data_IF_669923213104
#
_entry.id   IF_669923213104
#
_cell.length_a   1.000
_cell.length_b   1.000
_cell.length_c   1.000
_cell.angle_alpha   90.00
_cell.angle_beta   90.00
_cell.angle_gamma   90.00
#
_symmetry.space_group_name_H-M   'P 1'
#
loop_
_entity.id
_entity.type
_entity.pdbx_description
1 polymer ?
#
# COMPACT_ATOMS: atom_id res chain seq x y z
N UNK A 1 15.77 11.92 -13.81
CA UNK A 1 14.87 12.42 -15.13
C UNK A 1 12.89 12.36 -14.11
N UNK A 2 12.96 13.05 -13.96
CA UNK A 2 11.22 12.60 -13.52
C UNK A 2 10.38 12.90 -14.06
N UNK A 3 9.66 11.56 -14.90
CA UNK A 3 8.88 11.77 -15.79
C UNK A 3 7.61 12.66 -15.43
N UNK A 4 7.18 13.52 -16.09
CA UNK A 4 6.30 14.27 -15.96
C UNK A 4 4.82 13.49 -16.23
N UNK A 5 4.47 12.72 -16.03
CA UNK A 5 3.03 11.89 -16.20
C UNK A 5 2.80 11.72 -14.71
N UNK A 6 1.71 12.26 -14.55
CA UNK A 6 1.11 12.07 -13.21
C UNK A 6 0.49 10.57 -13.21
N UNK A 7 0.82 9.97 -11.65
CA UNK A 7 0.51 8.61 -11.63
C UNK A 7 -1.22 8.51 -11.24
N UNK A 8 -2.10 8.07 -12.31
CA UNK A 8 -3.40 7.97 -11.35
C UNK A 8 -3.18 7.19 -10.58
N UNK A 9 -3.74 7.29 -8.97
CA UNK A 9 -3.06 6.35 -8.31
C UNK A 9 -4.81 6.01 -7.30
N UNK A 10 -5.20 4.79 -8.10
CA UNK A 10 -6.38 4.03 -7.39
C UNK A 10 -5.64 3.51 -6.27
N UNK A 11 -6.33 4.32 -4.82
CA UNK A 11 -5.96 3.29 -3.66
C UNK A 11 -6.87 2.57 -2.78
N UNK A 12 -7.20 1.76 -2.47
CA UNK A 12 -8.35 1.27 -1.93
C UNK A 12 -7.66 0.50 -0.21
N UNK A 13 -8.25 0.81 0.90
CA UNK A 13 -7.71 0.62 1.95
C UNK A 13 -9.49 -0.08 2.73
N UNK A 14 -9.10 -1.31 3.01
CA UNK A 14 -9.62 -2.05 4.11
C UNK A 14 -9.63 -2.93 5.18
N UNK A 15 -10.25 -3.52 6.16
CA UNK A 15 -10.59 -4.42 6.66
C UNK A 15 -10.03 -5.33 5.96
N UNK A 16 -8.96 -6.12 6.07
CA UNK A 16 -8.65 -7.65 5.21
C UNK A 16 -9.46 -8.53 6.14
N UNK A 17 -10.22 -9.03 6.57
CA UNK A 17 -10.65 -9.99 7.34
C UNK A 17 -10.70 -11.46 6.72
N UNK A 18 -10.13 -11.40 5.41
CA UNK A 18 -10.34 -13.16 4.81
C UNK A 18 -8.60 -13.20 4.66
N UNK A 19 -7.61 -11.95 5.20
CA UNK A 19 -6.54 -12.37 5.27
C UNK A 19 -6.05 -13.45 5.82
N UNK A 20 -4.80 -14.42 5.47
CA UNK A 20 -4.11 -15.46 6.01
C UNK A 20 -2.82 -15.03 6.84
N UNK A 21 -3.44 -14.99 8.08
CA UNK A 21 -2.05 -14.16 8.98
C UNK A 21 -1.23 -15.10 9.52
N UNK A 22 0.13 -14.57 9.57
CA UNK A 22 0.92 -15.83 9.57
C UNK A 22 0.89 -16.03 11.38
N UNK A 23 0.69 -17.61 11.75
CA UNK A 23 0.86 -17.92 12.86
C UNK A 23 2.22 -17.12 14.05
N UNK A 24 3.17 -16.57 12.97
CA UNK A 24 4.12 -16.31 14.43
C UNK A 24 4.12 -14.72 14.48
N UNK A 25 4.16 -14.08 15.11
CA UNK A 25 3.79 -12.41 15.42
C UNK A 25 5.43 -12.38 15.56
N UNK A 26 6.07 -11.45 14.46
CA UNK A 26 7.03 -10.63 15.00
C UNK A 26 7.40 -9.73 16.48
N UNK A 27 8.95 -10.13 16.55
CA UNK A 27 9.36 -9.15 18.00
C UNK A 27 8.59 -7.61 18.06
N UNK A 28 8.81 -6.94 16.63
CA UNK A 28 8.40 -5.92 16.56
C UNK A 28 6.88 -5.74 17.54
N UNK A 29 5.96 -6.54 17.30
CA UNK A 29 4.63 -6.44 17.87
C UNK A 29 4.55 -7.69 18.70
N UNK A 30 5.50 -8.27 19.46
CA UNK A 30 5.58 -9.13 20.67
C UNK A 30 5.10 -8.71 21.85
N UNK A 31 5.25 -7.51 21.99
CA UNK A 31 4.95 -6.56 23.25
C UNK A 31 3.75 -5.75 23.23
N UNK A 32 3.05 -5.41 21.51
CA UNK A 32 1.79 -4.68 21.53
C UNK A 32 1.17 -5.12 21.99
N UNK A 33 -0.07 -4.43 22.43
CA UNK A 33 -1.50 -4.94 23.15
C UNK A 33 -2.09 -5.60 21.76
N UNK A 34 -1.80 -4.89 20.16
CA UNK A 34 -2.53 -4.93 19.41
C UNK A 34 -1.57 -4.59 17.93
N UNK A 35 -1.71 -4.91 16.96
CA UNK A 35 -0.97 -4.98 15.75
C UNK A 35 -1.20 -5.43 14.59
N UNK A 36 -1.26 -4.32 13.44
CA UNK A 36 -1.59 -4.81 12.32
C UNK A 36 -0.71 -5.70 11.67
N UNK A 37 -0.93 -6.21 10.76
CA UNK A 37 -1.06 -7.44 9.92
C UNK A 37 -1.49 -6.74 8.43
N UNK A 38 -0.35 -6.29 8.05
CA UNK A 38 -0.90 -5.26 6.32
C UNK A 38 -0.56 -6.16 5.14
N UNK A 39 -1.23 -6.39 4.02
CA UNK A 39 -0.91 -6.87 3.22
C UNK A 39 -1.65 -6.21 2.16
N UNK A 40 -0.02 -5.24 1.61
CA UNK A 40 -0.17 -4.59 0.42
C UNK A 40 0.02 -5.24 -0.58
N UNK A 41 -0.78 -5.02 -1.53
CA UNK A 41 -1.07 -5.03 -2.91
C UNK A 41 -0.61 -3.69 -3.95
N UNK A 42 0.85 -3.66 -4.78
CA UNK A 42 0.64 -3.04 -5.95
C UNK A 42 0.82 -3.81 -7.58
N UNK A 43 -0.26 -3.04 -8.15
CA UNK A 43 -0.70 -3.39 -9.56
C UNK A 43 0.05 -2.49 -9.97
N UNK A 44 1.44 -3.03 -10.84
CA UNK A 44 2.27 -2.15 -11.97
C UNK A 44 1.39 -2.36 -13.19
N UNK A 45 1.04 -1.19 -13.87
CA UNK A 45 0.53 -0.80 -15.32
C UNK A 45 1.80 -0.46 -15.94
N UNK A 46 1.98 -0.39 -17.13
CA UNK A 46 2.84 0.49 -18.28
C UNK A 46 1.60 1.45 -19.42
N UNK A 47 1.92 2.90 -19.50
CA UNK A 47 1.12 3.44 -20.03
C UNK A 47 1.60 2.20 -21.48
N UNK A 48 0.17 2.51 -22.69
CA UNK A 48 0.46 2.52 -24.12
C UNK A 48 0.51 3.39 -24.97
N UNK A 49 1.04 3.81 -25.93
CA UNK A 49 1.21 4.63 -27.09
C UNK A 49 0.44 4.26 -27.75
N UNK A 50 -1.17 4.27 -27.23
CA UNK A 50 -1.85 4.14 -28.68
C UNK A 50 -2.14 5.73 -29.10
N UNK A 51 -1.79 5.68 -30.29
CA UNK A 51 -1.79 7.15 -31.50
C UNK A 51 -3.17 7.50 -32.24
N UNK A 52 -4.80 6.74 -31.63
CA UNK A 52 -5.71 6.89 -32.05
C UNK A 52 -6.34 7.01 -30.70
N UNK A 53 -6.69 6.84 -29.67
CA UNK A 53 -7.85 6.56 -29.02
C UNK A 53 -7.45 7.74 -27.88
N UNK A 54 -8.71 8.48 -27.23
CA UNK A 54 -8.77 9.66 -26.55
C UNK A 54 -8.91 9.30 -24.84
N UNK A 55 -7.82 7.76 -24.19
CA UNK A 55 -8.48 7.54 -23.29
C UNK A 55 -6.45 7.13 -23.14
N UNK A 56 -5.67 7.43 -22.11
CA UNK A 56 -4.57 6.68 -21.58
C UNK A 56 -4.62 5.49 -21.38
N UNK A 57 -4.36 4.30 -22.25
CA UNK A 57 -4.58 3.12 -22.11
C UNK A 57 -3.26 2.18 -21.70
N UNK A 58 -3.48 1.63 -20.47
CA UNK A 58 -2.43 1.14 -19.58
C UNK A 58 -2.09 -0.47 -19.45
N UNK A 59 -1.38 -0.74 -20.05
CA UNK A 59 -1.16 -2.08 -19.83
C UNK A 59 -0.88 -3.01 -18.53
N UNK A 60 -1.99 -3.81 -18.12
CA UNK A 60 -1.37 -4.37 -16.69
C UNK A 60 -0.25 -5.26 -17.11
N UNK A 61 0.91 -5.29 -16.08
CA UNK A 61 2.51 -6.12 -16.21
C UNK A 61 2.20 -6.91 -15.21
N UNK A 62 1.96 -6.63 -13.78
CA UNK A 62 1.75 -8.17 -12.69
C UNK A 62 1.33 -6.91 -11.09
N UNK A 63 1.28 -8.06 -10.61
CA UNK A 63 1.18 -7.34 -8.98
C UNK A 63 1.93 -8.15 -7.89
N UNK A 64 3.03 -7.14 -7.04
CA UNK A 64 3.63 -7.22 -6.15
C UNK A 64 2.20 -7.43 -5.08
N UNK A 65 2.75 -8.45 -4.40
CA UNK A 65 2.80 -8.40 -2.45
C UNK A 65 3.29 -8.27 -1.70
N UNK A 66 3.36 -7.29 -0.44
CA UNK A 66 4.13 -7.12 0.63
C UNK A 66 3.50 -6.96 1.85
N UNK A 67 4.09 -7.71 2.72
CA UNK A 67 3.45 -8.05 4.02
C UNK A 67 3.93 -7.63 4.65
N UNK A 68 4.05 -6.70 5.95
CA UNK A 68 4.36 -5.83 7.28
C UNK A 68 3.75 -6.13 8.37
N UNK A 69 4.36 -5.54 9.40
CA UNK A 69 3.88 -5.83 10.74
C UNK A 69 4.31 -4.25 11.63
N UNK A 70 2.89 -4.04 12.01
CA UNK A 70 3.13 -2.53 12.47
C UNK A 70 2.26 -2.52 14.21
N UNK A 71 2.88 -1.83 15.07
CA UNK A 71 2.66 -2.14 16.54
C UNK A 71 0.95 -1.14 16.11
N UNK A 72 0.08 -1.17 17.16
CA UNK A 72 -0.94 -0.08 17.06
C UNK A 72 -1.12 0.70 18.39
N UNK A 73 -1.23 1.90 18.06
CA UNK A 73 -0.95 2.52 19.30
C UNK A 73 -1.91 2.93 20.52
N UNK A 74 -3.19 2.34 19.29
CA UNK A 74 -5.00 1.92 20.35
C UNK A 74 -4.86 3.59 20.59
N UNK A 75 -4.94 4.72 19.98
CA UNK A 75 -5.25 6.21 20.44
C UNK A 75 -6.20 6.49 19.21
N UNK A 76 -7.38 7.64 19.50
CA UNK A 76 -8.43 7.93 18.85
C UNK A 76 -7.50 8.36 17.37
N UNK A 77 -6.65 8.76 17.49
CA UNK A 77 -5.87 8.88 15.85
C UNK A 77 -4.87 8.83 15.46
N UNK A 78 -4.17 8.02 14.86
CA UNK A 78 -2.54 8.21 14.47
C UNK A 78 -2.67 6.78 14.63
N UNK A 79 -2.92 5.98 15.02
CA UNK A 79 -2.77 4.29 15.07
C UNK A 79 -1.92 3.67 14.19
N UNK A 80 -1.70 3.99 13.43
CA UNK A 80 -0.72 3.28 12.77
C UNK A 80 0.67 4.97 11.90
N UNK A 81 1.71 4.69 12.55
CA UNK A 81 2.57 5.92 11.81
C UNK A 81 3.05 6.33 10.47
N UNK A 82 2.52 7.43 10.59
CA UNK A 82 2.29 8.22 8.98
C UNK A 82 4.16 7.69 8.46
N UNK A 83 5.20 7.60 8.98
CA UNK A 83 6.04 7.46 8.92
C UNK A 83 6.51 6.18 8.66
N UNK A 84 6.28 5.04 9.50
CA UNK A 84 6.12 3.76 8.81
C UNK A 84 4.96 3.66 7.68
N UNK A 85 4.08 4.17 7.57
CA UNK A 85 3.50 4.31 6.25
C UNK A 85 4.48 4.50 5.27
N UNK A 86 4.90 5.39 5.46
CA UNK A 86 5.66 6.35 4.65
C UNK A 86 7.16 5.14 3.77
N UNK A 87 6.99 4.73 4.87
CA UNK A 87 8.49 3.91 4.94
C UNK A 87 8.14 2.20 4.03
N UNK A 88 6.93 1.77 4.59
CA UNK A 88 6.63 0.53 3.50
C UNK A 88 6.16 0.98 2.33
N UNK A 89 5.32 1.76 2.07
CA UNK A 89 5.21 2.13 0.54
C UNK A 89 6.15 2.68 -0.07
N UNK A 90 7.26 2.93 -0.03
CA UNK A 90 8.78 3.28 -0.29
C UNK A 90 9.32 1.97 -0.62
N UNK A 91 9.10 0.88 0.13
CA UNK A 91 9.93 -0.23 0.29
C UNK A 91 8.92 -0.81 -0.46
N UNK A 92 7.59 -0.98 -0.88
CA UNK A 92 6.83 -1.46 -2.25
C UNK A 92 6.71 -0.79 -3.64
N UNK A 93 8.14 0.24 -3.65
CA UNK A 93 8.08 0.67 -5.36
C UNK A 93 7.63 2.16 -5.78
N UNK A 94 6.77 1.79 -4.35
CA UNK A 94 5.61 3.37 -4.69
C UNK A 94 6.65 5.10 -4.70
N UNK A 95 6.58 5.70 -5.63
CA UNK A 95 7.04 6.91 -5.68
C UNK A 95 6.11 7.90 -4.74
N UNK A 96 6.61 7.64 -3.40
CA UNK A 96 5.57 9.16 -2.59
C UNK A 96 5.70 10.37 -3.14
N UNK A 97 6.85 11.18 -3.78
CA UNK A 97 6.39 12.29 -4.23
C UNK A 97 5.74 12.62 -5.33
N UNK A 98 5.32 11.52 -5.62
CA UNK A 98 3.72 11.34 -6.80
C UNK A 98 2.32 11.47 -6.24
N UNK A 99 2.28 10.65 -4.87
CA UNK A 99 1.39 10.36 -4.28
C UNK A 99 0.98 11.06 -3.08
N UNK A 100 0.75 11.99 -3.21
CA UNK A 100 0.53 13.06 -1.71
C UNK A 100 -1.00 12.47 -1.30
N UNK A 101 -1.38 12.36 -0.04
CA UNK A 101 -2.39 11.98 0.72
C UNK A 101 -2.76 10.27 0.72
N UNK A 102 -1.34 9.65 0.46
CA UNK A 102 -1.60 8.40 0.22
C UNK A 102 -1.34 7.51 1.77
N UNK A 103 -0.54 8.15 2.31
CA UNK A 103 0.22 8.48 3.87
C UNK A 103 -0.97 8.67 4.95
N UNK A 104 -1.73 9.78 4.45
CA UNK A 104 -2.84 9.77 5.33
C UNK A 104 -3.95 9.24 5.11
N UNK A 105 -4.79 8.60 3.96
CA UNK A 105 -5.53 7.96 4.05
C UNK A 105 -5.48 6.78 4.10
N UNK A 106 -4.53 6.00 4.30
CA UNK A 106 -4.21 4.68 4.94
C UNK A 106 -4.23 4.86 6.39
N UNK A 107 -3.31 6.23 7.10
CA UNK A 107 -3.80 6.21 8.50
C UNK A 107 -4.66 6.42 8.78
N UNK A 108 -6.19 7.02 7.91
CA UNK A 108 -7.04 7.42 8.40
C UNK A 108 -7.95 6.08 8.51
N UNK A 109 -7.55 5.10 7.30
CA UNK A 109 -8.00 3.57 7.49
C UNK A 109 -7.81 2.58 8.78
N UNK A 110 -6.47 2.95 9.08
CA UNK A 110 -6.10 2.77 10.07
C UNK A 110 -6.64 2.90 11.50
N UNK A 111 -7.02 4.17 11.76
CA UNK A 111 -7.57 4.77 12.81
C UNK A 111 -9.30 4.19 12.62
N UNK A 112 -9.92 4.32 11.72
CA UNK A 112 -11.42 3.43 11.59
C UNK A 112 -11.17 1.54 12.03
N UNK A 113 -10.22 1.33 11.75
CA UNK A 113 -9.86 -0.43 12.04
C UNK A 113 -9.68 -0.67 13.43
N UNK A 114 -8.91 0.07 13.66
CA UNK A 114 -8.54 0.34 15.14
C UNK A 114 -9.67 0.22 15.75
N UNK A 115 -10.58 1.55 16.43
CA UNK A 115 -11.42 2.02 16.91
C UNK A 115 -12.40 1.18 16.48
N UNK A 116 -12.72 0.36 15.52
CA UNK A 116 -13.91 -0.29 15.42
C UNK A 116 -14.22 -1.10 16.73
N UNK A 117 -15.79 -1.36 16.97
CA UNK A 117 -16.06 -1.86 18.40
C UNK A 117 -16.06 -3.23 18.33
N UNK A 118 -15.75 -4.03 17.02
CA UNK A 118 -15.36 -5.44 16.84
C UNK A 118 -14.07 -5.61 17.58
N UNK A 119 -12.97 -4.47 16.99
CA UNK A 119 -11.50 -4.86 16.86
C UNK A 119 -10.98 -4.46 18.66
N UNK A 120 -12.04 -4.11 19.59
CA UNK A 120 -11.25 -3.40 20.87
C UNK A 120 -10.47 -4.39 21.65
N UNK A 121 -10.76 -6.18 21.39
CA UNK A 121 -10.13 -7.11 21.64
C UNK A 121 -9.18 -7.62 21.21
N UNK A 122 -9.24 -7.91 20.03
CA UNK A 122 -8.27 -8.38 18.17
C UNK A 122 -6.73 -7.97 18.76
N UNK A 123 -6.25 -8.88 18.54
CA UNK A 123 -4.49 -8.43 19.06
C UNK A 123 -4.11 -8.18 17.63
N UNK A 124 -4.52 -8.74 16.62
CA UNK A 124 -4.20 -8.66 14.97
C UNK A 124 -4.93 -8.21 14.62
N UNK A 125 -4.61 -7.29 14.27
CA UNK A 125 -5.82 -5.94 13.50
C UNK A 125 -5.25 -6.05 11.16
N UNK A 126 -5.96 -7.03 11.00
CA UNK A 126 -5.86 -7.15 9.21
C UNK A 126 -6.22 -6.33 8.37
N UNK A 127 -5.32 -5.61 7.64
CA UNK A 127 -5.21 -4.56 6.89
C UNK A 127 -4.98 -4.93 5.45
N UNK A 128 -5.73 -4.59 4.48
CA UNK A 128 -5.40 -4.86 3.16
C UNK A 128 -5.12 -3.38 2.60
N UNK A 129 -4.86 -3.39 1.82
CA UNK A 129 -4.34 -2.21 1.42
C UNK A 129 -3.69 -2.54 -0.77
N UNK A 130 -4.65 -1.65 -1.31
CA UNK A 130 -4.23 -2.04 -2.77
C UNK A 130 -3.75 -0.43 -3.80
N UNK A 131 -2.91 -0.86 -4.35
CA UNK A 131 -2.71 0.20 -5.27
C UNK A 131 -2.32 -0.11 -6.57
N UNK A 132 -2.34 0.62 -7.63
CA UNK A 132 -2.34 0.62 -8.93
C UNK A 132 -1.39 1.73 -9.18
N UNK A 133 -0.07 1.19 -9.56
CA UNK A 133 1.08 2.22 -9.93
C UNK A 133 1.43 2.03 -11.78
N UNK A 134 1.46 3.50 -12.43
CA UNK A 134 1.68 3.73 -13.53
C UNK A 134 3.02 3.93 -13.94
N UNK A 135 3.92 2.76 -14.14
CA UNK A 135 5.24 2.70 -14.26
C UNK A 135 6.00 3.73 -15.61
N UNK A 136 6.76 4.42 -15.25
CA UNK A 136 7.61 5.63 -16.37
C UNK A 136 8.12 4.69 -17.45
N UNK A 137 7.88 5.00 -18.51
CA UNK A 137 8.47 4.33 -19.46
C UNK A 137 10.06 4.05 -19.46
N UNK A 138 10.73 4.71 -18.36
CA UNK A 138 12.01 4.77 -18.06
C UNK A 138 12.42 3.72 -17.29
N UNK A 139 11.03 2.85 -16.87
CA UNK A 139 11.35 1.85 -15.99
C UNK A 139 11.63 0.62 -16.81
N UNK A 140 11.72 0.68 -18.32
CA UNK A 140 12.32 -0.13 -19.37
C UNK A 140 13.66 0.49 -19.40
N UNK A 141 14.71 -0.21 -18.81
CA UNK A 141 16.38 0.37 -19.15
C UNK A 141 16.71 -0.96 -19.20
N UNK A 142 16.69 -0.62 -20.75
CA UNK A 142 17.60 -1.65 -22.10
C UNK A 142 18.26 -3.53 -21.96
N UNK A 143 17.03 -4.37 -21.22
CA UNK A 143 17.44 -5.38 -21.23
C UNK A 143 16.43 -6.33 -21.78
N UNK A 144 15.36 -6.13 -22.29
CA UNK A 144 14.59 -6.74 -23.29
C UNK A 144 14.54 -6.06 -24.49
N UNK A 145 15.57 -5.55 -24.83
CA UNK A 145 15.53 -5.41 -26.51
C UNK A 145 16.93 -6.35 -27.39
N UNK A 146 16.51 -7.88 -26.78
CA UNK A 146 17.39 -8.58 -27.48
C UNK A 146 16.60 -9.63 -27.66
#
# INVERSE_FOLDING_TARGET
>A
MDCEVPVDDLLEVYQGNELKIPKTIPSSCANADQCFFINLEVELMFPVDDDDDEFESARYVGTDTYKFWAPCLKVEHGNLAKDMITSMLTKAGIPMHKQEGMAESISWHADMIANAAHNKDVRVLPMMVKTSIIACWCFVSDDDMN
#
